data_IF_893875647348
#
_entry.id   IF_893875647348
#
_cell.length_a   1.000
_cell.length_b   1.000
_cell.length_c   1.000
_cell.angle_alpha   90.00
_cell.angle_beta   90.00
_cell.angle_gamma   90.00
#
_symmetry.space_group_name_H-M   'P 1'
#
loop_
_entity.id
_entity.type
_entity.pdbx_description
1 polymer ?
#
# COMPACT_ATOMS: atom_id res chain seq x y z
N UNK A 1 49.46 5.44 26.22
CA UNK A 1 48.77 5.78 24.39
C UNK A 1 48.18 4.74 23.79
N UNK A 2 47.23 4.33 24.26
CA UNK A 2 46.28 2.90 24.09
C UNK A 2 44.88 4.13 23.60
N UNK A 3 44.71 5.25 23.90
CA UNK A 3 43.68 6.09 23.80
C UNK A 3 43.35 6.74 22.80
N UNK A 4 44.47 7.11 22.17
CA UNK A 4 44.29 8.38 20.82
C UNK A 4 43.91 7.12 19.56
N UNK A 5 44.48 5.80 19.52
CA UNK A 5 44.63 5.54 18.01
C UNK A 5 43.26 5.13 17.62
N UNK A 6 42.68 4.13 18.55
CA UNK A 6 40.61 4.15 18.51
C UNK A 6 39.71 5.09 18.17
N UNK A 7 39.90 6.11 18.90
CA UNK A 7 39.33 7.41 18.37
C UNK A 7 39.43 8.16 16.91
N UNK A 8 40.93 7.95 16.46
CA UNK A 8 40.94 8.46 15.26
C UNK A 8 40.75 7.75 14.08
N UNK A 9 40.39 5.95 14.01
CA UNK A 9 40.26 4.77 13.18
C UNK A 9 38.67 4.64 13.43
N UNK A 10 37.95 5.11 14.32
CA UNK A 10 36.01 4.91 14.56
C UNK A 10 35.64 6.73 13.64
N UNK A 11 36.77 8.03 14.20
CA UNK A 11 36.34 8.86 13.03
C UNK A 11 36.72 8.86 11.55
N UNK A 12 37.90 7.74 11.09
CA UNK A 12 37.62 7.56 9.79
C UNK A 12 36.59 6.38 9.62
N UNK A 13 36.20 5.82 9.97
CA UNK A 13 35.53 4.56 9.45
C UNK A 13 33.95 5.28 9.58
N UNK A 14 33.71 6.40 10.60
CA UNK A 14 32.67 7.04 10.72
C UNK A 14 32.48 8.00 9.06
N UNK A 15 33.50 8.26 8.64
CA UNK A 15 33.71 9.21 7.55
C UNK A 15 33.15 8.34 6.29
N UNK A 16 34.18 7.53 6.69
CA UNK A 16 33.88 6.25 5.34
C UNK A 16 32.63 5.69 4.84
N UNK A 17 31.77 5.61 6.24
CA UNK A 17 30.39 5.40 5.42
C UNK A 17 29.55 6.34 5.61
N UNK A 18 29.96 7.94 6.21
CA UNK A 18 28.88 8.97 5.47
C UNK A 18 29.19 8.85 3.93
N UNK A 19 30.39 8.85 3.60
CA UNK A 19 30.64 9.09 2.27
C UNK A 19 30.04 8.43 1.16
N UNK A 20 30.01 7.01 1.41
CA UNK A 20 29.21 5.61 0.93
C UNK A 20 28.02 5.85 0.88
N UNK A 21 27.23 6.32 1.83
CA UNK A 21 25.81 6.53 2.07
C UNK A 21 25.47 7.92 1.15
N UNK A 22 26.30 8.71 1.40
CA UNK A 22 26.33 10.28 0.24
C UNK A 22 26.23 9.65 -1.48
N UNK A 23 27.17 8.87 -1.58
CA UNK A 23 27.37 8.50 -2.97
C UNK A 23 26.20 7.84 -3.24
N UNK A 24 25.43 6.96 -2.83
CA UNK A 24 24.42 5.95 -2.64
C UNK A 24 23.02 7.02 -2.94
N UNK A 25 23.27 8.01 -2.29
CA UNK A 25 21.86 9.39 -2.31
C UNK A 25 22.05 10.03 -3.61
N UNK A 26 23.41 9.93 -4.20
CA UNK A 26 23.66 10.78 -5.30
C UNK A 26 23.21 9.60 -6.42
N UNK A 27 23.42 8.58 -6.66
CA UNK A 27 22.98 7.64 -7.37
C UNK A 27 21.15 7.36 -7.70
N UNK A 28 20.87 7.42 -6.21
CA UNK A 28 19.43 6.91 -6.76
C UNK A 28 19.00 8.27 -6.87
N UNK A 29 19.33 9.87 -6.97
CA UNK A 29 18.90 11.23 -7.52
C UNK A 29 18.50 11.36 -6.11
N UNK A 30 18.82 11.51 -4.82
CA UNK A 30 18.31 12.12 -3.95
C UNK A 30 19.07 13.03 -3.45
N UNK A 31 20.11 13.04 -3.61
CA UNK A 31 21.05 14.46 -3.40
C UNK A 31 22.27 14.77 -5.40
N UNK A 32 22.27 15.19 -5.50
CA UNK A 32 23.12 16.52 -6.29
C UNK A 32 24.84 16.70 -6.12
N UNK A 33 26.06 16.24 -6.51
CA UNK A 33 26.94 16.74 -6.10
C UNK A 33 27.59 17.82 -6.95
N UNK A 34 28.36 19.09 -6.31
CA UNK A 34 29.03 19.86 -6.89
C UNK A 34 30.04 20.55 -6.33
N UNK A 35 31.30 19.77 -7.11
CA UNK A 35 32.57 19.37 -6.48
C UNK A 35 32.17 18.78 -4.67
N UNK A 36 32.62 19.47 -3.99
CA UNK A 36 33.03 19.12 -2.00
C UNK A 36 31.43 19.99 -1.74
N UNK A 37 30.39 19.90 -2.64
CA UNK A 37 29.71 19.95 -1.85
C UNK A 37 28.34 19.27 -2.67
N UNK A 38 27.24 18.65 -1.68
CA UNK A 38 25.99 18.71 -1.71
C UNK A 38 25.14 18.85 -1.61
N UNK A 39 24.02 18.84 -2.63
CA UNK A 39 22.10 19.32 -2.68
C UNK A 39 21.23 18.35 -2.06
N UNK A 40 20.46 18.50 -2.05
CA UNK A 40 19.39 17.88 -1.69
C UNK A 40 18.48 18.13 -3.19
N UNK A 41 17.81 17.25 -3.90
CA UNK A 41 17.42 16.97 -5.00
C UNK A 41 15.57 17.42 -4.87
N UNK A 42 14.81 18.02 -5.45
CA UNK A 42 13.09 17.73 -5.36
C UNK A 42 12.49 16.09 -5.01
N UNK A 43 13.25 15.19 -5.70
CA UNK A 43 12.84 13.78 -5.34
C UNK A 43 13.26 13.63 -3.86
N UNK A 44 14.73 13.59 -3.35
CA UNK A 44 15.34 13.57 -2.14
C UNK A 44 14.46 14.46 -1.05
N UNK A 45 13.50 16.02 -1.21
CA UNK A 45 13.25 16.36 -0.62
C UNK A 45 11.20 15.73 -0.32
N UNK A 46 11.48 15.06 -1.31
CA UNK A 46 9.86 14.52 -0.74
C UNK A 46 9.87 13.20 0.04
N UNK A 47 10.84 12.48 -0.58
CA UNK A 47 11.76 11.09 0.24
C UNK A 47 11.82 11.54 1.80
N UNK A 48 12.11 12.32 2.03
CA UNK A 48 12.98 12.70 3.45
C UNK A 48 11.28 13.39 4.09
N UNK A 49 10.24 13.87 3.36
CA UNK A 49 8.61 14.57 3.96
C UNK A 49 7.98 13.29 3.67
N UNK A 50 8.08 12.72 3.55
CA UNK A 50 7.31 10.96 3.68
C UNK A 50 7.97 10.19 4.65
N UNK A 51 9.19 10.74 5.09
CA UNK A 51 9.62 9.86 6.33
C UNK A 51 9.72 8.42 6.23
N UNK A 52 10.45 8.15 4.62
CA UNK A 52 10.41 6.98 4.04
C UNK A 52 12.11 7.28 4.09
N UNK A 53 12.21 5.52 4.41
CA UNK A 53 13.78 4.94 4.16
C UNK A 53 14.23 4.87 3.07
N UNK A 54 15.62 5.83 2.56
CA UNK A 54 16.14 6.68 1.15
C UNK A 54 16.13 4.63 0.48
N UNK A 55 17.11 3.65 1.27
CA UNK A 55 16.85 2.50 0.62
C UNK A 55 15.35 1.60 -0.31
N UNK A 56 14.46 2.22 0.65
CA UNK A 56 13.10 1.79 0.08
C UNK A 56 12.19 2.64 -0.74
N UNK A 57 12.49 4.01 -0.48
CA UNK A 57 11.92 5.14 -1.75
C UNK A 57 12.52 4.66 -3.09
N UNK A 58 14.52 4.35 -3.11
CA UNK A 58 14.46 4.13 -4.54
C UNK A 58 14.80 2.75 -5.10
N UNK A 59 14.08 1.27 -3.96
CA UNK A 59 13.41 0.48 -4.48
C UNK A 59 11.96 0.24 -5.00
N UNK A 60 11.55 1.35 -4.83
CA UNK A 60 10.41 1.81 -5.12
C UNK A 60 10.23 2.09 -6.79
N UNK A 61 10.94 3.47 -6.60
CA UNK A 61 10.94 4.25 -7.74
C UNK A 61 11.67 2.51 -9.15
N UNK A 62 12.56 2.30 -8.46
CA UNK A 62 13.55 1.20 -9.63
C UNK A 62 12.09 0.22 -10.01
N UNK A 63 11.06 -0.30 -8.89
CA UNK A 63 10.73 -1.26 -9.37
C UNK A 63 9.16 -0.57 -10.44
N UNK A 64 8.69 0.40 -9.88
CA UNK A 64 7.96 1.41 -10.73
C UNK A 64 8.10 1.56 -11.79
N UNK A 65 9.46 1.90 -11.95
CA UNK A 65 9.94 2.01 -13.53
C UNK A 65 10.34 1.33 -14.67
N UNK A 66 10.35 -0.08 -13.81
CA UNK A 66 10.37 -1.40 -14.40
C UNK A 66 9.13 -2.59 -14.89
N UNK A 67 7.83 -1.82 -14.22
CA UNK A 67 7.01 -2.02 -14.41
C UNK A 67 5.85 -2.19 -16.06
N UNK A 68 5.76 -2.73 -16.72
CA UNK A 68 5.30 -3.36 -17.54
C UNK A 68 3.71 -2.80 -18.13
N UNK A 69 3.14 -3.06 -17.05
CA UNK A 69 1.56 -2.85 -17.52
C UNK A 69 1.10 -2.44 -15.94
N UNK A 70 -0.33 -1.90 -15.37
CA UNK A 70 -1.15 -2.14 -14.34
C UNK A 70 -1.38 -3.13 -14.35
N UNK A 71 -0.88 -3.62 -12.35
CA UNK A 71 -1.24 -5.32 -12.10
C UNK A 71 -1.71 -4.83 -10.55
N UNK A 72 -2.46 -5.01 -9.91
CA UNK A 72 -3.12 -5.14 -8.45
C UNK A 72 -2.06 -5.83 -8.04
N UNK A 73 -1.57 -6.97 -8.21
CA UNK A 73 -0.69 -8.34 -7.43
C UNK A 73 0.77 -7.47 -7.76
N UNK A 74 1.62 -6.73 -8.33
CA UNK A 74 2.61 -6.06 -8.89
C UNK A 74 2.77 -4.81 -7.74
N UNK A 75 1.49 -3.68 -7.58
CA UNK A 75 1.19 -3.04 -7.02
C UNK A 75 1.47 -3.40 -5.54
N UNK A 76 0.19 -4.13 -5.09
CA UNK A 76 0.50 -5.04 -3.73
C UNK A 76 2.08 -5.73 -3.61
N UNK A 77 3.15 -6.40 -4.66
CA UNK A 77 4.25 -6.56 -4.06
C UNK A 77 5.46 -5.74 -4.09
N UNK A 78 5.26 -4.06 -5.00
CA UNK A 78 6.27 -2.99 -5.03
C UNK A 78 5.87 -2.84 -3.55
N UNK A 79 4.93 -2.45 -2.84
CA UNK A 79 5.00 -2.00 -1.67
C UNK A 79 5.27 -3.02 -0.28
N UNK A 80 4.74 -4.01 -0.06
CA UNK A 80 4.92 -5.18 0.15
C UNK A 80 7.06 -5.73 0.40
N UNK A 81 7.38 -4.90 -0.41
CA UNK A 81 9.05 -4.91 -0.54
C UNK A 81 9.66 -4.26 0.89
N UNK A 82 9.29 -3.60 1.18
CA UNK A 82 9.12 -2.55 2.50
C UNK A 82 10.00 -3.56 3.64
N UNK A 83 10.85 -3.55 4.19
CA UNK A 83 10.91 -4.39 5.57
C UNK A 83 10.16 -3.77 6.65
N UNK A 84 9.34 -3.72 6.71
CA UNK A 84 8.80 -3.06 8.14
C UNK A 84 7.58 -4.03 8.35
N UNK A 85 7.24 -4.74 6.96
CA UNK A 85 6.03 -5.71 7.18
C UNK A 85 6.29 -7.35 7.61
N UNK A 86 5.39 -7.26 8.41
CA UNK A 86 5.66 -8.53 9.05
C UNK A 86 6.46 -9.68 8.02
N UNK A 87 7.17 -11.07 8.33
CA UNK A 87 7.08 -11.78 7.30
C UNK A 87 5.70 -12.88 7.32
N UNK A 88 5.57 -13.04 6.21
CA UNK A 88 4.72 -14.83 6.25
C UNK A 88 5.47 -15.61 5.68
N UNK A 89 6.09 -16.20 7.11
CA UNK A 89 7.08 -17.74 6.65
C UNK A 89 6.50 -18.66 6.66
N UNK A 90 5.27 -19.11 6.03
CA UNK A 90 4.23 -20.49 5.90
C UNK A 90 3.14 -20.39 4.81
N UNK A 91 3.07 -21.76 4.21
CA UNK A 91 2.07 -21.97 3.00
C UNK A 91 2.87 -21.62 1.54
N UNK A 92 2.43 -22.03 0.89
CA UNK A 92 2.89 -22.06 -0.71
C UNK A 92 2.78 -20.87 -1.60
N UNK A 93 3.64 -19.87 -1.88
CA UNK A 93 3.32 -18.94 -3.19
C UNK A 93 2.31 -19.52 -4.08
N UNK A 94 0.94 -19.07 -4.04
CA UNK A 94 0.37 -18.96 -5.20
C UNK A 94 0.60 -18.60 -6.40
N UNK A 95 1.05 -19.83 -7.48
CA UNK A 95 1.59 -19.77 -8.44
C UNK A 95 0.50 -18.38 -9.60
N UNK A 96 -0.66 -18.28 -9.28
CA UNK A 96 -1.15 -17.67 -10.30
C UNK A 96 -0.90 -16.06 -9.93
N UNK A 97 -0.68 -15.84 -8.48
CA UNK A 97 -0.35 -14.18 -7.91
C UNK A 97 1.24 -14.30 -8.55
N UNK A 98 2.17 -15.19 -8.38
CA UNK A 98 3.39 -15.17 -8.77
C UNK A 98 3.75 -14.59 -10.25
N UNK A 99 3.06 -15.36 -10.83
CA UNK A 99 2.86 -15.36 -12.61
C UNK A 99 2.34 -13.71 -12.85
N UNK A 100 1.20 -13.08 -12.25
CA UNK A 100 0.82 -11.99 -12.64
C UNK A 100 1.91 -10.88 -12.01
N UNK A 101 3.06 -10.89 -10.95
CA UNK A 101 3.54 -9.98 -10.31
C UNK A 101 4.80 -10.64 -11.51
N UNK A 102 5.32 -11.58 -12.13
CA UNK A 102 6.43 -11.80 -13.05
C UNK A 102 6.17 -11.91 -14.23
N UNK A 103 4.51 -11.08 -14.55
CA UNK A 103 4.28 -10.82 -16.42
C UNK A 103 3.83 -9.07 -15.92
N UNK A 104 3.91 -8.78 -15.11
CA UNK A 104 3.95 -6.99 -15.01
C UNK A 104 5.63 -6.41 -14.58
N UNK A 105 6.10 -7.10 -13.44
CA UNK A 105 7.66 -6.67 -13.04
C UNK A 105 9.01 -7.44 -13.91
N UNK A 106 9.54 -6.95 -13.63
CA UNK A 106 11.07 -7.17 -14.48
C UNK A 106 11.52 -7.68 -12.58
N UNK A 107 11.49 -8.91 -12.14
CA UNK A 107 12.00 -9.48 -10.71
C UNK A 107 12.35 -10.74 -11.01
N UNK A 108 13.46 -11.32 -10.42
CA UNK A 108 13.79 -12.34 -10.26
C UNK A 108 12.91 -13.54 -9.23
N UNK A 109 12.67 -14.73 -9.73
CA UNK A 109 11.54 -15.69 -8.70
C UNK A 109 12.87 -16.01 -7.87
N UNK A 110 13.26 -15.54 -6.74
CA UNK A 110 14.28 -15.90 -5.43
C UNK A 110 13.59 -15.85 -3.92
N UNK A 111 14.18 -16.49 -3.17
CA UNK A 111 13.46 -16.21 -1.58
C UNK A 111 12.71 -15.11 -1.55
N UNK A 112 13.34 -13.92 -1.26
CA UNK A 112 12.54 -12.95 -1.40
C UNK A 112 11.61 -12.60 -1.80
N UNK A 113 11.30 -13.01 -3.42
CA UNK A 113 10.89 -12.48 -4.43
C UNK A 113 9.29 -13.73 -3.48
N UNK A 114 9.78 -15.09 -3.23
CA UNK A 114 8.52 -16.01 -2.74
C UNK A 114 8.04 -15.45 -1.42
N UNK A 115 8.97 -14.65 -0.33
CA UNK A 115 8.43 -14.18 0.74
C UNK A 115 7.40 -13.16 0.52
N UNK A 116 7.62 -12.31 -0.61
CA UNK A 116 6.93 -11.05 -0.48
C UNK A 116 5.31 -11.81 -1.11
N UNK A 117 5.83 -11.94 -2.46
CA UNK A 117 4.80 -13.30 -2.77
C UNK A 117 3.29 -13.82 -2.08
N UNK A 118 3.91 -14.11 -0.72
CA UNK A 118 2.94 -14.71 0.41
C UNK A 118 2.30 -13.72 0.72
N UNK A 119 2.87 -12.84 1.03
CA UNK A 119 2.07 -11.43 1.66
C UNK A 119 1.17 -10.82 0.78
N UNK A 120 1.38 -10.92 -0.89
CA UNK A 120 0.48 -10.54 -1.83
C UNK A 120 -0.63 -11.54 -1.77
N UNK A 121 -0.51 -12.63 -1.44
CA UNK A 121 -2.05 -13.57 -1.35
C UNK A 121 -2.58 -13.21 -0.29
N UNK A 122 -2.23 -13.05 1.19
CA UNK A 122 -3.20 -12.65 1.58
C UNK A 122 -3.61 -10.84 2.17
N UNK A 123 -2.98 -10.09 1.11
CA UNK A 123 -3.54 -9.04 1.06
C UNK A 123 -4.57 -8.75 -0.28
N UNK A 124 -4.62 -9.94 -1.24
CA UNK A 124 -5.56 -10.20 -2.34
C UNK A 124 -6.58 -10.87 -1.95
N UNK A 125 -6.62 -11.98 -0.91
CA UNK A 125 -8.05 -12.51 -0.14
C UNK A 125 -8.36 -11.24 0.42
N UNK A 126 -7.58 -10.20 1.13
CA UNK A 126 -8.51 -9.23 1.71
C UNK A 126 -9.44 -8.39 0.77
N UNK A 127 -8.72 -7.71 -0.30
CA UNK A 127 -9.43 -7.02 -0.81
C UNK A 127 -9.96 -7.79 -2.04
N UNK A 128 -10.02 -8.67 -2.03
CA UNK A 128 -11.10 -9.57 -2.92
C UNK A 128 -12.30 -9.99 -1.83
N UNK A 129 -12.12 -9.70 -0.71
CA UNK A 129 -13.90 -9.85 0.62
C UNK A 129 -13.57 -10.87 1.57
N UNK A 130 -12.51 -12.12 1.01
CA UNK A 130 -12.36 -13.02 1.89
C UNK A 130 -12.94 -12.05 3.44
N UNK A 131 -13.78 -13.65 4.08
CA UNK A 131 -13.76 -13.16 5.50
C UNK A 131 -12.63 -13.48 6.63
N UNK A 132 -12.42 -12.54 7.31
CA UNK A 132 -11.09 -12.51 7.87
C UNK A 132 -10.59 -13.93 8.72
N UNK A 133 -11.62 -14.86 9.26
CA UNK A 133 -11.48 -16.05 10.00
C UNK A 133 -11.12 -16.96 8.37
N UNK A 134 -11.42 -16.85 7.69
CA UNK A 134 -11.09 -17.66 6.83
C UNK A 134 -9.14 -17.33 6.31
N UNK A 135 -9.08 -16.22 5.98
CA UNK A 135 -8.00 -15.46 5.98
C UNK A 135 -6.80 -15.85 6.90
N UNK A 136 -7.02 -15.71 8.24
CA UNK A 136 -6.22 -16.37 9.35
C UNK A 136 -6.21 -17.44 9.33
N UNK A 137 -6.81 -18.13 8.90
CA UNK A 137 -6.79 -19.77 8.60
C UNK A 137 -6.29 -20.66 7.35
N UNK A 138 -6.59 -19.93 6.60
CA UNK A 138 -5.78 -20.16 5.24
C UNK A 138 -4.63 -19.77 5.46
N UNK A 139 -3.87 -18.42 6.00
CA UNK A 139 -2.74 -18.13 5.74
C UNK A 139 -1.71 -18.21 6.92
N UNK A 140 -2.24 -19.18 7.77
CA UNK A 140 -1.54 -19.13 8.95
C UNK A 140 -0.83 -17.80 9.75
N UNK A 141 -1.86 -16.51 9.78
CA UNK A 141 -1.52 -14.96 9.92
C UNK A 141 -2.43 -14.75 11.33
N UNK A 142 -1.99 -14.24 11.97
CA UNK A 142 -2.54 -13.78 13.46
C UNK A 142 -3.78 -12.44 13.26
N UNK A 143 -4.47 -12.37 13.89
CA UNK A 143 -5.49 -11.58 13.79
C UNK A 143 -5.22 -9.85 14.21
N UNK A 144 -4.31 -9.89 14.66
CA UNK A 144 -3.17 -8.74 14.90
C UNK A 144 -2.46 -8.07 13.63
N UNK A 145 -2.11 -9.28 12.55
CA UNK A 145 -1.02 -8.80 11.65
C UNK A 145 -1.46 -8.27 10.59
N UNK A 146 -2.88 -8.87 10.17
CA UNK A 146 -3.60 -7.99 8.95
C UNK A 146 -3.71 -7.11 9.32
N UNK A 147 -4.27 -6.37 10.32
CA UNK A 147 -4.46 -4.98 10.67
C UNK A 147 -3.17 -4.16 10.53
N UNK A 148 -1.76 -4.72 11.09
CA UNK A 148 -0.63 -3.95 10.91
C UNK A 148 0.14 -4.05 9.48
N UNK A 149 -0.29 -4.91 8.34
CA UNK A 149 -0.17 -5.17 6.83
C UNK A 149 -1.35 -3.68 6.77
N UNK A 150 -2.17 -3.62 7.15
CA UNK A 150 -3.59 -2.83 6.27
C UNK A 150 -2.99 -1.23 6.76
N UNK A 151 -2.26 -1.22 7.93
CA UNK A 151 -1.71 0.63 8.76
C UNK A 151 -0.68 0.71 7.50
N UNK A 152 0.45 -0.26 7.35
CA UNK A 152 1.81 0.02 6.81
C UNK A 152 1.45 0.49 5.71
N UNK A 153 0.66 -0.35 4.91
CA UNK A 153 0.39 -0.32 3.24
C UNK A 153 -0.36 0.68 3.01
N UNK A 154 -1.37 1.16 3.95
CA UNK A 154 -1.70 3.20 4.13
C UNK A 154 -0.69 3.62 3.51
N UNK A 155 0.56 3.81 5.04
CA UNK A 155 1.18 4.69 4.59
C UNK A 155 2.50 4.95 3.64
N UNK A 156 2.56 3.36 3.05
CA UNK A 156 3.78 2.91 2.52
C UNK A 156 3.35 2.57 0.83
N UNK A 157 1.88 2.67 0.57
CA UNK A 157 1.00 2.48 -0.42
C UNK A 157 1.21 4.12 -1.11
N UNK A 158 0.64 5.02 -0.03
CA UNK A 158 0.27 6.48 -0.11
C UNK A 158 1.89 7.14 -0.43
N UNK A 159 2.69 6.64 0.11
CA UNK A 159 3.56 7.05 -0.94
C UNK A 159 4.61 6.37 -1.82
N UNK A 160 4.62 5.38 -1.84
CA UNK A 160 4.80 4.42 -3.50
C UNK A 160 4.04 5.25 -4.34
N UNK A 161 2.50 5.37 -4.64
CA UNK A 161 1.96 6.28 -5.15
C UNK A 161 2.39 7.81 -5.36
N UNK A 162 2.92 8.75 -4.42
CA UNK A 162 3.35 9.99 -4.50
C UNK A 162 5.02 9.98 -5.54
N UNK A 163 5.34 8.49 -5.06
CA UNK A 163 7.00 8.63 -5.85
C UNK A 163 6.93 8.62 -7.27
N UNK A 164 5.91 7.35 -7.73
CA UNK A 164 5.35 7.29 -8.94
C UNK A 164 4.95 8.37 -9.75
N UNK A 165 4.34 9.40 -9.00
CA UNK A 165 4.19 10.25 -9.44
C UNK A 165 5.18 11.42 -9.88
N UNK A 166 5.83 11.33 -9.03
CA UNK A 166 7.47 12.11 -8.85
C UNK A 166 8.28 12.03 -9.97
N UNK A 167 8.14 10.66 -10.11
CA UNK A 167 9.16 10.01 -11.92
C UNK A 167 8.33 10.38 -13.00
N UNK A 168 7.08 10.43 -13.04
CA UNK A 168 6.16 10.78 -13.92
C UNK A 168 5.57 9.54 -14.81
N UNK A 169 5.80 8.36 -13.77
CA UNK A 169 4.63 7.01 -13.90
C UNK A 169 3.05 7.60 -13.65
N UNK A 170 2.32 8.26 -14.11
CA UNK A 170 0.96 8.75 -13.73
C UNK A 170 -0.26 8.20 -13.90
N UNK A 171 0.30 6.77 -14.53
CA UNK A 171 -0.94 5.48 -14.78
C UNK A 171 -0.74 4.75 -13.33
N UNK A 172 0.76 4.30 -13.31
CA UNK A 172 1.09 3.59 -12.25
C UNK A 172 0.28 4.57 -10.99
N UNK A 173 0.54 5.78 -10.64
CA UNK A 173 0.68 6.14 -9.54
C UNK A 173 -1.15 6.43 -9.34
N UNK A 174 -2.15 6.36 -10.19
CA UNK A 174 -3.61 5.81 -10.22
C UNK A 174 -3.76 4.48 -9.96
N UNK A 175 -3.01 3.99 -10.35
CA UNK A 175 -3.03 2.12 -9.72
C UNK A 175 -2.46 2.08 -8.23
N UNK A 176 -1.58 2.36 -7.74
CA UNK A 176 -1.45 2.64 -6.21
C UNK A 176 -2.53 2.96 -5.28
N UNK A 177 -2.68 4.49 -6.13
CA UNK A 177 -3.90 5.14 -4.82
C UNK A 177 -5.37 4.20 -5.04
N UNK A 178 -5.83 3.24 -6.29
CA UNK A 178 -6.41 2.59 -6.01
C UNK A 178 -6.43 1.00 -5.39
N UNK A 179 -5.48 0.65 -5.35
CA UNK A 179 -4.74 -0.37 -4.54
C UNK A 179 -4.71 -0.38 -3.34
N UNK A 180 -4.21 0.76 -3.01
CA UNK A 180 -3.84 1.43 -1.42
C UNK A 180 -5.42 1.90 -0.65
N UNK A 181 -6.21 2.09 -1.53
CA UNK A 181 -7.88 2.28 -0.90
C UNK A 181 -8.45 1.11 -0.56
N UNK A 182 -8.43 0.05 -1.69
CA UNK A 182 -8.75 -1.41 -1.35
C UNK A 182 -8.44 -1.78 -0.48
N UNK A 183 -7.06 -1.61 0.03
CA UNK A 183 -6.19 -2.46 1.17
C UNK A 183 -6.64 -1.79 2.54
N UNK A 184 -7.14 -0.85 2.44
CA UNK A 184 -7.26 0.01 3.67
C UNK A 184 -8.63 -0.10 4.44
N UNK A 185 -9.70 -0.82 2.72
CA UNK A 185 -11.45 -0.76 3.47
C UNK A 185 -11.03 -1.77 3.19
N UNK A 186 -10.35 -2.89 3.17
CA UNK A 186 -10.48 -4.66 2.64
C UNK A 186 -11.43 -4.67 1.61
N UNK A 187 -11.63 -4.02 0.35
CA UNK A 187 -12.88 -4.10 -0.51
C UNK A 187 -12.36 -4.40 -2.30
N UNK A 188 -13.25 -4.97 -2.91
CA UNK A 188 -13.25 -4.38 -4.52
C UNK A 188 -13.37 -3.29 -4.65
N UNK A 189 -13.06 -2.77 -5.98
CA UNK A 189 -12.67 -1.51 -6.49
C UNK A 189 -14.66 -0.81 -6.66
N UNK A 190 -14.90 -1.68 -7.20
CA UNK A 190 -16.54 -0.98 -7.02
C UNK A 190 -17.19 -0.70 -5.94
N UNK A 191 -16.76 -0.89 -4.55
CA UNK A 191 -17.14 -0.86 -3.48
C UNK A 191 -16.29 0.77 -2.69
N UNK A 192 -15.72 1.42 -3.14
CA UNK A 192 -14.40 2.28 -2.73
C UNK A 192 -15.91 3.36 -2.84
N UNK A 193 -16.26 4.07 -3.30
CA UNK A 193 -17.18 4.97 -3.22
C UNK A 193 -18.16 5.06 -2.03
N UNK A 194 -18.28 3.73 -2.18
CA UNK A 194 -19.38 3.24 -0.67
C UNK A 194 -18.54 3.51 0.17
N UNK A 195 -17.71 2.62 0.95
CA UNK A 195 -16.47 2.45 2.06
C UNK A 195 -15.90 4.21 2.16
N UNK A 196 -15.71 5.15 1.47
CA UNK A 196 -14.64 5.82 1.07
C UNK A 196 -16.15 7.14 1.64
N UNK A 197 -17.26 6.96 1.10
CA UNK A 197 -18.07 8.85 1.46
C UNK A 197 -18.79 8.04 2.88
N UNK A 198 -19.01 7.19 2.79
CA UNK A 198 -20.25 7.06 4.06
C UNK A 198 -19.66 6.35 5.96
N UNK A 199 -19.68 6.98 6.44
CA UNK A 199 -19.35 6.72 7.96
C UNK A 199 -20.29 5.91 8.28
N UNK A 200 -19.79 4.79 8.82
CA UNK A 200 -20.21 3.40 9.47
C UNK A 200 -20.51 2.10 8.55
N UNK A 201 -20.20 2.46 7.03
CA UNK A 201 -20.18 1.67 6.22
C UNK A 201 -18.81 0.89 5.60
N UNK A 202 -18.84 0.10 6.96
CA UNK A 202 -17.28 -0.81 6.36
C UNK A 202 -17.74 -1.76 5.01
N UNK A 203 -17.03 -2.93 5.05
CA UNK A 203 -16.53 -3.74 4.04
C UNK A 203 -17.59 -4.57 3.47
N UNK A 204 -17.96 -5.04 5.16
CA UNK A 204 -19.50 -6.11 5.10
C UNK A 204 -20.62 -5.63 4.82
N UNK A 205 -20.94 -4.16 5.17
CA UNK A 205 -22.04 -3.26 4.84
C UNK A 205 -22.15 -3.08 3.05
N UNK A 206 -20.60 -2.47 2.75
CA UNK A 206 -21.30 -1.88 1.72
C UNK A 206 -21.22 -2.69 0.91
N UNK A 207 -20.75 -4.39 0.97
CA UNK A 207 -21.12 -5.29 0.12
C UNK A 207 -22.58 -6.11 -0.38
N UNK A 208 -23.28 -5.99 1.18
CA UNK A 208 -24.68 -5.84 0.88
C UNK A 208 -25.47 -4.64 0.33
N UNK A 209 -25.19 -3.45 0.94
CA UNK A 209 -25.72 -2.20 -0.50
C UNK A 209 -25.58 -2.84 -1.77
N UNK A 210 -24.44 -3.19 -1.91
CA UNK A 210 -23.64 -3.45 -3.13
C UNK A 210 -24.71 -4.56 -4.16
N UNK A 211 -25.10 -5.70 -3.61
CA UNK A 211 -25.55 -6.82 -3.81
C UNK A 211 -27.20 -6.36 -3.65
N UNK A 212 -27.84 -5.66 -3.17
CA UNK A 212 -29.63 -5.42 -3.17
C UNK A 212 -29.68 -4.00 -4.28
N UNK A 213 -28.66 -3.45 -4.84
CA UNK A 213 -28.74 -2.65 -5.81
C UNK A 213 -28.33 -1.21 -5.16
N UNK A 214 -27.87 -1.12 -4.44
CA UNK A 214 -27.30 0.68 -3.58
C UNK A 214 -26.25 0.62 -4.57
N UNK A 215 -26.01 0.62 -5.38
CA UNK A 215 -24.17 0.79 -6.06
C UNK A 215 -23.43 1.69 -5.87
N UNK A 216 -24.31 2.90 -5.79
CA UNK A 216 -23.82 4.41 -5.74
C UNK A 216 -24.24 5.29 -5.25
N UNK A 217 -24.04 6.70 -4.58
CA UNK A 217 -24.57 7.09 -3.62
C UNK A 217 -25.96 7.67 -4.07
N UNK A 218 -25.67 7.46 -5.43
CA UNK A 218 -27.40 8.22 -6.02
C UNK A 218 -28.45 7.17 -5.53
N UNK A 219 -28.22 6.05 -5.88
CA UNK A 219 -29.05 4.85 -5.11
C UNK A 219 -29.68 5.25 -3.86
N UNK A 220 -28.42 5.35 -3.27
CA UNK A 220 -28.83 5.48 -1.76
C UNK A 220 -29.61 7.10 -1.39
N UNK A 221 -29.62 7.88 -2.16
CA UNK A 221 -29.87 9.18 -1.77
C UNK A 221 -31.64 9.30 -2.19
N UNK A 222 -31.85 8.29 -3.08
CA UNK A 222 -33.24 7.88 -3.94
C UNK A 222 -33.93 6.76 -2.80
N UNK A 223 -33.60 6.20 -2.42
CA UNK A 223 -33.86 5.38 -1.18
C UNK A 223 -34.25 5.74 -0.18
N UNK A 224 -35.28 5.22 0.20
CA UNK A 224 -36.53 4.86 1.91
C UNK A 224 -35.41 4.29 2.59
N UNK A 225 -35.63 4.64 4.08
CA UNK A 225 -35.30 4.54 5.00
C UNK A 225 -35.32 2.92 5.29
N UNK A 226 -36.68 2.72 5.29
CA UNK A 226 -37.30 1.34 5.43
C UNK A 226 -36.83 0.32 4.27
N UNK A 227 -36.28 0.71 3.45
CA UNK A 227 -35.78 -0.56 2.71
C UNK A 227 -34.36 -1.14 2.56
N UNK A 228 -33.60 0.44 3.09
CA UNK A 228 -31.98 0.31 3.58
C UNK A 228 -32.02 -0.50 5.21
N UNK A 229 -32.92 0.01 6.13
CA UNK A 229 -33.13 -0.61 7.33
C UNK A 229 -33.92 -1.98 7.47
N UNK A 230 -33.96 -2.36 6.35
CA UNK A 230 -34.70 -4.13 6.00
C UNK A 230 -33.46 -4.66 5.94
N UNK A 231 -31.96 -4.68 5.17
CA UNK A 231 -30.88 -5.24 5.06
C UNK A 231 -30.07 -5.70 6.28
N UNK A 232 -29.46 -6.82 6.25
CA UNK A 232 -28.81 -7.49 7.13
C UNK A 232 -27.89 -6.47 7.38
N UNK A 233 -27.50 -6.36 8.93
CA UNK A 233 -26.74 -5.50 9.72
C UNK A 233 -26.91 -3.96 10.08
N UNK A 234 -27.99 -3.85 8.99
CA UNK A 234 -28.67 -2.38 9.21
C UNK A 234 -29.60 -2.04 10.25
N UNK A 235 -30.07 -0.99 10.76
CA UNK A 235 -31.08 -0.30 11.73
C UNK A 235 -31.38 0.89 10.85
N UNK A 236 -32.47 1.78 11.64
CA UNK A 236 -33.37 2.36 11.24
C UNK A 236 -32.45 3.89 11.12
N UNK A 237 -31.37 4.00 12.23
CA UNK A 237 -30.87 5.31 12.72
C UNK A 237 -29.73 5.79 11.29
N UNK A 238 -28.90 3.83 11.34
CA UNK A 238 -28.04 3.76 10.44
C UNK A 238 -28.10 4.26 8.98
N UNK A 239 -29.52 3.72 8.38
CA UNK A 239 -29.73 4.04 7.56
C UNK A 239 -30.63 5.21 7.52
N UNK A 240 -31.44 5.97 8.36
CA UNK A 240 -31.71 7.61 8.40
C UNK A 240 -29.59 8.28 8.06
N UNK A 241 -28.94 7.88 8.35
CA UNK A 241 -27.52 8.67 8.24
C UNK A 241 -26.81 8.32 7.23
N UNK A 242 -27.15 7.32 6.71
CA UNK A 242 -26.50 6.75 5.12
C UNK A 242 -27.17 7.76 4.62
N UNK A 243 -28.70 7.85 4.21
CA UNK A 243 -29.32 8.58 3.26
C UNK A 243 -29.64 9.72 3.54
N UNK A 244 -28.77 10.48 4.22
CA UNK A 244 -28.79 11.85 4.54
C UNK A 244 -26.93 12.05 3.89
N UNK A 245 -26.20 11.10 4.23
CA UNK A 245 -24.72 11.62 4.20
C UNK A 245 -24.84 11.58 2.39
N UNK A 246 -25.97 10.76 1.73
CA UNK A 246 -25.70 10.09 0.52
C UNK A 246 -26.35 11.34 -0.34
N UNK A 247 -27.47 12.42 0.10
CA UNK A 247 -27.72 13.29 -0.37
C UNK A 247 -26.89 14.68 -0.53
N UNK A 248 -26.37 14.68 0.51
CA UNK A 248 -25.21 16.08 0.81
C UNK A 248 -24.17 15.93 -0.13
N UNK A 249 -23.18 14.32 -0.24
CA UNK A 249 -22.59 14.49 -1.42
C UNK A 249 -22.93 14.12 -2.48
N UNK A 250 -24.36 13.46 -3.11
CA UNK A 250 -24.68 13.04 -4.23
C UNK A 250 -25.25 14.69 -4.94
N UNK A 251 -25.14 15.90 -3.73
CA UNK A 251 -25.71 17.17 -4.65
C UNK A 251 -24.85 18.38 -5.24
#
# INVERSE_FOLDING_TARGET
GFFQVKTSLKSALVRSRVEEAVDELVEWGFLERDGDYVYVTELGRQVARLYLDPETAARYIALIKSLRRSSTEAYLYIVLTAPDFPKVRRGKVDRRIAQEILSALDVEEDEEFEEVARAVAVLTAWIEEVDEDEIFERFDVAPGDLRVYVDLFEWLGNAAAKLAGLVGMEEHRRGLEVVTARVVHGVREELLELVTALRGVGRVRARVLYNFGFRTLKDLARASVREIASLPGFGEKLAESIIEQARQLAA
#
